data_IF_928657763898
#
_entry.id   IF_928657763898
#
_cell.length_a   1.000
_cell.length_b   1.000
_cell.length_c   1.000
_cell.angle_alpha   90.00
_cell.angle_beta   90.00
_cell.angle_gamma   90.00
#
_symmetry.space_group_name_H-M   'P 1'
#
loop_
_entity.id
_entity.type
_entity.pdbx_description
1 polymer ?
#
# COMPACT_ATOMS: atom_id res chain seq x y z
N UNK A 1 -0.32 -0.39 22.28
CA UNK A 1 -1.10 0.99 22.29
C UNK A 1 -0.80 2.08 22.35
N UNK A 2 0.37 2.74 23.09
CA UNK A 2 1.02 3.84 23.39
C UNK A 2 1.93 4.05 22.36
N UNK A 3 1.95 3.72 21.43
CA UNK A 3 3.09 3.84 20.52
C UNK A 3 1.93 4.12 19.48
N UNK A 4 0.80 3.59 19.34
CA UNK A 4 -0.06 4.07 18.36
C UNK A 4 -0.72 5.53 19.00
N UNK A 5 -0.97 5.71 20.24
CA UNK A 5 -1.92 6.76 20.75
C UNK A 5 -0.89 8.30 20.20
N UNK A 6 0.64 7.42 20.79
CA UNK A 6 1.36 8.70 20.71
C UNK A 6 1.63 9.65 19.05
N UNK A 7 1.72 8.35 18.13
CA UNK A 7 1.53 8.61 17.02
C UNK A 7 0.26 9.18 16.38
N UNK A 8 -0.66 9.02 17.06
CA UNK A 8 -2.23 10.18 16.80
C UNK A 8 -2.12 11.45 17.26
N UNK A 9 -1.55 11.92 18.43
CA UNK A 9 -1.18 12.77 18.98
C UNK A 9 -0.57 13.78 18.04
N UNK A 10 0.30 13.18 17.70
CA UNK A 10 1.70 13.83 16.62
C UNK A 10 1.38 14.18 15.15
N UNK A 11 0.46 13.26 14.54
CA UNK A 11 -0.44 13.45 13.40
C UNK A 11 -0.80 14.62 12.90
N UNK A 12 -0.63 15.32 12.31
CA UNK A 12 -0.62 16.36 11.39
C UNK A 12 -2.52 16.13 10.87
N UNK A 13 -3.14 17.01 10.79
CA UNK A 13 -4.58 16.81 10.07
C UNK A 13 -4.49 16.19 8.39
N UNK A 14 -3.51 16.36 8.17
CA UNK A 14 -3.29 16.10 6.59
C UNK A 14 -2.94 14.80 6.66
N UNK A 15 -1.87 14.53 7.55
CA UNK A 15 -1.60 12.78 7.82
C UNK A 15 -2.63 11.93 7.77
N UNK A 16 -4.01 12.67 8.94
CA UNK A 16 -4.69 11.93 9.41
C UNK A 16 -5.79 11.56 8.24
N UNK A 17 -6.02 12.41 7.24
CA UNK A 17 -7.00 12.48 6.00
C UNK A 17 -6.28 11.40 5.02
N UNK A 18 -4.95 11.69 5.16
CA UNK A 18 -4.36 10.90 4.04
C UNK A 18 -4.69 9.47 4.56
N UNK A 19 -4.29 9.04 5.57
CA UNK A 19 -4.61 7.38 6.65
C UNK A 19 -5.96 6.66 6.06
N UNK A 20 -7.42 8.15 6.01
CA UNK A 20 -8.91 7.77 6.01
C UNK A 20 -8.82 7.85 4.62
N UNK A 21 -8.38 8.13 3.73
CA UNK A 21 -8.07 7.81 2.37
C UNK A 21 -7.42 6.80 1.65
N UNK A 22 -6.65 6.29 2.46
CA UNK A 22 -5.89 5.37 1.71
C UNK A 22 -6.78 3.93 2.34
N UNK A 23 -7.30 3.76 3.76
CA UNK A 23 -8.24 3.43 4.36
C UNK A 23 -9.34 3.12 3.48
N UNK A 24 -9.94 4.08 2.42
CA UNK A 24 -11.12 3.60 1.72
C UNK A 24 -10.61 3.57 0.79
N UNK A 25 -9.43 3.73 0.02
CA UNK A 25 -8.71 3.38 -1.17
C UNK A 25 -8.87 1.67 -1.57
N UNK A 26 -8.22 1.03 -0.16
CA UNK A 26 -7.94 -0.41 -0.12
C UNK A 26 -9.51 -1.17 0.58
N UNK A 27 -10.16 -0.53 0.70
CA UNK A 27 -11.43 -1.37 1.44
C UNK A 27 -12.08 -1.10 0.05
N UNK A 28 -12.06 -0.27 -0.81
CA UNK A 28 -12.87 -0.53 -1.92
C UNK A 28 -11.85 -1.26 -3.08
N UNK A 29 -10.71 -1.14 -3.30
CA UNK A 29 -10.36 -2.27 -3.98
C UNK A 29 -10.74 -3.70 -4.03
N UNK A 30 -10.39 -3.99 -2.56
CA UNK A 30 -10.68 -5.40 -1.83
C UNK A 30 -12.18 -6.07 -1.95
N UNK A 31 -12.57 -4.90 -2.34
CA UNK A 31 -14.45 -5.18 -2.97
C UNK A 31 -14.52 -5.11 -4.19
N UNK A 32 -13.66 -4.95 -5.23
CA UNK A 32 -14.28 -4.79 -6.70
C UNK A 32 -13.30 -5.94 -7.56
N UNK A 33 -14.04 -6.28 -8.19
CA UNK A 33 -14.10 -7.62 -9.22
C UNK A 33 -12.54 -7.52 -9.82
N UNK A 34 -11.39 -8.04 -9.17
CA UNK A 34 -10.06 -7.95 -10.01
C UNK A 34 -10.28 -8.37 -12.15
N UNK A 35 -9.38 -7.87 -12.91
CA UNK A 35 -9.23 -8.07 -13.97
C UNK A 35 -10.45 -7.30 -14.77
N UNK A 36 -10.74 -5.54 -14.21
CA UNK A 36 -11.22 -4.74 -14.62
C UNK A 36 -10.49 -3.46 -14.69
N UNK A 37 -10.92 -2.39 -15.53
CA UNK A 37 -10.24 -1.11 -15.74
C UNK A 37 -10.57 -0.26 -14.03
N UNK A 38 -11.53 -0.75 -13.81
CA UNK A 38 -11.59 -0.22 -12.05
C UNK A 38 -10.98 -0.53 -11.19
N UNK A 39 -10.27 -1.82 -11.13
CA UNK A 39 -9.72 -2.32 -10.65
C UNK A 39 -8.43 -2.04 -10.26
N UNK A 40 -7.98 -1.63 -12.04
CA UNK A 40 -6.53 -1.02 -12.29
C UNK A 40 -6.33 -0.03 -12.24
N UNK A 41 -7.68 1.06 -12.02
CA UNK A 41 -7.08 2.67 -11.74
C UNK A 41 -7.40 2.58 -9.96
N UNK A 42 -8.10 1.70 -9.30
CA UNK A 42 -7.67 1.53 -8.10
C UNK A 42 -6.48 1.47 -7.89
N UNK A 43 -5.76 0.55 -7.80
CA UNK A 43 -4.68 0.23 -7.58
C UNK A 43 -3.52 1.26 -8.41
N UNK A 44 -3.67 2.14 -9.07
CA UNK A 44 -3.07 3.09 -9.73
C UNK A 44 -2.87 4.62 -8.53
N UNK A 45 -4.38 4.84 -8.37
CA UNK A 45 -4.28 5.52 -6.96
C UNK A 45 -4.02 5.48 -5.85
N UNK A 46 -3.76 3.95 -5.48
CA UNK A 46 -3.50 3.44 -4.53
C UNK A 46 -1.62 3.47 -4.28
N UNK A 47 -1.07 3.33 -5.19
CA UNK A 47 0.85 3.33 -4.89
C UNK A 47 1.13 4.96 -5.39
N UNK A 48 2.62 4.55 -4.97
CA UNK A 48 2.89 5.92 -5.66
C UNK A 48 3.18 5.60 -7.01
N UNK A 49 4.09 4.29 -7.64
CA UNK A 49 4.00 3.99 -8.98
C UNK A 49 3.75 2.74 -8.90
N UNK A 50 3.74 2.03 -9.62
CA UNK A 50 2.45 0.95 -9.91
C UNK A 50 3.21 0.30 -11.59
N UNK A 51 4.63 -0.55 -12.02
CA UNK A 51 4.95 -0.30 -13.13
C UNK A 51 3.79 -1.17 -14.18
N UNK A 52 4.13 -1.24 -15.24
CA UNK A 52 3.78 -2.19 -16.45
C UNK A 52 3.15 -3.78 -16.28
N UNK A 53 2.91 -4.49 -16.53
CA UNK A 53 2.72 -5.50 -16.19
C UNK A 53 2.69 -6.24 -14.76
N UNK A 54 2.63 -5.66 -13.81
CA UNK A 54 2.84 -5.67 -12.47
C UNK A 54 1.05 -5.77 -12.05
N UNK A 55 0.85 -7.35 -10.94
CA UNK A 55 -0.15 -7.57 -10.25
C UNK A 55 -0.10 -7.42 -9.17
N UNK A 56 -1.61 -6.91 -8.23
CA UNK A 56 -1.83 -6.89 -6.87
C UNK A 56 -3.46 -7.40 -6.92
N UNK A 57 -2.91 -8.97 -6.12
CA UNK A 57 -3.98 -9.68 -6.31
C UNK A 57 -4.70 -9.41 -4.35
N UNK A 58 -6.27 -9.10 -4.12
CA UNK A 58 -6.47 -8.79 -2.55
C UNK A 58 -6.73 -10.27 -2.36
N UNK A 59 -7.16 -9.58 -0.92
CA UNK A 59 -7.00 -8.52 -0.30
C UNK A 59 -5.62 -8.19 0.36
N UNK A 60 -5.71 -7.03 0.55
CA UNK A 60 -4.31 -6.22 0.93
C UNK A 60 -4.78 -5.06 1.54
N UNK A 61 -3.62 -5.14 2.71
CA UNK A 61 -3.82 -3.35 3.35
C UNK A 61 -2.56 -2.76 2.76
N UNK A 62 -2.89 -1.67 2.66
CA UNK A 62 -1.44 -0.72 1.98
C UNK A 62 -1.56 0.97 2.84
N UNK A 63 -0.61 0.87 3.95
CA UNK A 63 -0.38 2.52 4.39
C UNK A 63 0.57 2.73 3.89
N UNK A 64 0.13 4.18 3.54
CA UNK A 64 0.78 5.34 2.85
C UNK A 64 1.54 4.48 1.42
N UNK A 65 0.64 4.07 0.93
CA UNK A 65 0.62 3.66 -0.34
C UNK A 65 1.27 4.97 -1.18
N UNK A 66 0.94 5.89 -1.50
CA UNK A 66 2.34 7.01 -2.28
C UNK A 66 3.62 7.06 -1.97
N UNK A 67 4.07 6.23 -1.00
CA UNK A 67 5.32 6.42 -0.36
C UNK A 67 6.11 4.62 -0.82
N UNK A 68 5.21 3.71 -1.95
CA UNK A 68 5.55 2.46 -2.35
C UNK A 68 5.37 2.68 -3.54
N UNK A 69 6.78 2.47 -4.39
CA UNK A 69 7.41 2.40 -6.24
C UNK A 69 7.26 0.68 -6.08
N UNK A 70 6.21 0.21 -7.03
CA UNK A 70 6.77 -0.51 -7.34
C UNK A 70 6.73 -0.95 -8.96
N UNK A 71 7.92 -1.76 -9.29
CA UNK A 71 8.50 -1.80 -10.73
C UNK A 71 7.42 -2.72 -11.29
N UNK A 72 8.08 -2.63 -12.61
CA UNK A 72 7.59 -3.91 -13.80
C UNK A 72 7.49 -5.10 -13.57
N UNK A 73 6.39 -5.60 -14.46
CA UNK A 73 6.80 -7.72 -14.03
C UNK A 73 6.83 -7.83 -12.36
N UNK A 74 6.03 -7.37 -11.54
CA UNK A 74 6.34 -7.47 -10.09
C UNK A 74 4.86 -8.27 -9.92
N UNK A 75 4.59 -9.20 -8.71
CA UNK A 75 3.52 -9.93 -8.58
C UNK A 75 3.19 -10.16 -7.57
N UNK A 76 2.66 -9.54 -7.07
CA UNK A 76 2.00 -9.56 -5.07
C UNK A 76 0.92 -10.12 -4.86
N UNK A 77 1.36 -11.38 -4.40
CA UNK A 77 0.28 -12.15 -3.98
C UNK A 77 -0.62 -11.71 -2.81
N UNK A 78 -1.88 -12.82 -2.51
CA UNK A 78 -2.85 -11.93 -1.56
C UNK A 78 -2.53 -12.09 0.05
N UNK A 79 -3.33 -10.95 0.83
CA UNK A 79 -3.10 -10.86 1.78
C UNK A 79 -1.42 -10.32 2.05
N UNK A 80 -1.07 -9.73 1.33
CA UNK A 80 0.07 -8.83 1.75
C UNK A 80 0.01 -7.47 2.67
N UNK A 81 0.60 -6.86 3.27
CA UNK A 81 0.62 -5.70 3.88
C UNK A 81 1.91 -4.90 3.78
N UNK A 82 1.64 -3.88 3.66
CA UNK A 82 2.57 -2.67 3.48
C UNK A 82 2.04 -1.38 4.52
N UNK A 83 3.43 -1.77 5.47
CA UNK A 83 3.26 -0.61 6.20
C UNK A 83 4.65 0.83 5.95
N UNK A 84 4.31 1.40 5.19
CA UNK A 84 4.99 2.06 4.61
C UNK A 84 5.44 3.81 4.83
N UNK A 85 5.63 4.05 5.82
CA UNK A 85 6.17 5.08 6.09
C UNK A 85 6.98 5.98 5.95
N UNK A 86 7.94 5.05 5.67
CA UNK A 86 9.47 5.32 5.33
C UNK A 86 10.19 5.00 3.80
N UNK A 87 8.84 4.39 3.17
CA UNK A 87 8.94 4.20 1.98
C UNK A 87 9.38 3.02 1.97
N UNK A 88 8.62 2.39 0.69
CA UNK A 88 9.32 0.77 -0.01
C UNK A 88 9.42 0.78 -1.46
N UNK A 89 10.84 0.23 -1.73
CA UNK A 89 10.76 0.37 -3.19
C UNK A 89 10.85 -1.07 -3.62
N UNK A 90 10.15 -1.62 -4.43
CA UNK A 90 9.94 -3.17 -5.46
C UNK A 90 10.64 -2.96 -6.56
N UNK A 91 11.70 -2.98 -6.73
CA UNK A 91 12.45 -3.61 -8.13
C UNK A 91 11.34 -4.45 -9.26
N UNK A 92 11.97 -4.27 -10.72
CA UNK A 92 11.27 -5.25 -11.39
C UNK A 92 11.77 -6.70 -11.40
N UNK A 93 10.79 -7.37 -11.77
CA UNK A 93 10.49 -8.67 -11.81
C UNK A 93 10.83 -10.04 -10.75
N UNK A 94 10.20 -9.40 -9.30
CA UNK A 94 9.81 -9.75 -7.94
C UNK A 94 8.39 -10.39 -8.08
N UNK A 95 8.82 -11.44 -7.24
CA UNK A 95 7.63 -11.73 -6.98
C UNK A 95 7.33 -11.74 -5.08
N UNK A 96 5.80 -10.76 -4.65
CA UNK A 96 5.50 -10.92 -3.82
C UNK A 96 5.06 -12.14 -3.17
N UNK A 97 5.14 -13.09 -2.26
CA UNK A 97 4.69 -14.39 -1.71
C UNK A 97 3.28 -14.12 -0.89
N UNK A 98 2.11 -14.72 -1.00
CA UNK A 98 1.19 -14.36 -0.44
C UNK A 98 1.58 -14.34 1.23
N UNK A 99 0.90 -13.89 1.94
CA UNK A 99 1.05 -12.77 3.67
C UNK A 99 1.98 -12.36 3.67
N UNK A 100 2.90 -11.56 3.01
CA UNK A 100 4.08 -10.77 3.01
C UNK A 100 4.01 -9.40 3.72
N UNK A 101 4.63 -9.30 4.82
CA UNK A 101 4.35 -8.17 5.31
C UNK A 101 5.68 -7.20 5.15
N UNK A 102 5.70 -6.21 4.62
CA UNK A 102 6.23 -5.32 4.00
C UNK A 102 6.72 -3.93 4.98
N UNK A 103 7.43 -3.75 6.00
CA UNK A 103 6.88 -2.28 6.94
C UNK A 103 8.75 -1.92 6.85
N UNK A 104 8.27 -0.64 6.45
CA UNK A 104 9.39 0.54 5.95
C UNK A 104 8.94 1.58 7.36
N UNK A 105 9.47 1.86 8.17
CA UNK A 105 9.04 3.08 9.46
C UNK A 105 10.09 3.59 9.55
N UNK A 106 9.30 5.40 9.67
CA UNK A 106 10.57 6.41 9.23
C UNK A 106 10.83 6.92 10.79
N UNK A 107 11.88 5.92 11.45
CA UNK A 107 11.99 5.99 12.99
C UNK A 107 13.32 7.19 13.02
N UNK A 108 13.48 8.66 13.65
CA UNK A 108 14.58 8.81 14.12
C UNK A 108 14.82 8.03 14.76
N UNK A 109 16.61 8.21 14.67
CA UNK A 109 17.08 7.96 15.84
C UNK A 109 17.23 8.44 17.48
#
# INVERSE_FOLDING_TARGET
>A
MDELRIDLRNATSEEIAQGVKDAQLCFKLNHTMPYTDEYDDLVQKLFGEFGESSRLMTPTTVVRGKNVKIGKRVVIMNNSLFMSAGGITIEDDVLVAANAQLISNNHAP
#
